data_IF_299947971715
#
_entry.id   IF_299947971715
#
_cell.length_a   1.000
_cell.length_b   1.000
_cell.length_c   1.000
_cell.angle_alpha   90.00
_cell.angle_beta   90.00
_cell.angle_gamma   90.00
#
_symmetry.space_group_name_H-M   'P 1'
#
loop_
_entity.id
_entity.type
_entity.pdbx_description
1 polymer ?
#
# COMPACT_ATOMS: atom_id res chain seq x y z
N UNK A 1 -69.56 27.45 -72.72
CA UNK A 1 -70.79 27.58 -73.21
C UNK A 1 -71.35 28.64 -74.58
N UNK A 2 -72.24 28.21 -75.36
CA UNK A 2 -72.28 28.45 -76.58
C UNK A 2 -73.30 30.10 -76.19
N UNK A 3 -73.55 31.18 -77.24
CA UNK A 3 -74.25 31.47 -77.85
C UNK A 3 -74.05 32.40 -78.51
N UNK A 4 -74.07 32.65 -80.03
CA UNK A 4 -75.40 32.74 -81.06
C UNK A 4 -75.27 34.51 -81.59
N UNK A 5 -75.46 35.22 -82.75
CA UNK A 5 -76.02 35.51 -83.53
C UNK A 5 -75.40 37.14 -83.31
N UNK A 6 -76.09 38.60 -84.08
CA UNK A 6 -76.53 38.66 -85.51
C UNK A 6 -76.04 39.53 -85.82
N UNK A 7 -76.72 39.59 -87.21
CA UNK A 7 -76.54 39.98 -88.90
C UNK A 7 -77.09 41.20 -89.01
N UNK A 8 -76.81 42.13 -89.56
CA UNK A 8 -77.72 42.73 -90.41
C UNK A 8 -76.95 44.06 -90.84
N UNK A 9 -77.11 44.90 -92.01
CA UNK A 9 -77.92 44.67 -93.32
C UNK A 9 -77.45 45.38 -93.94
N UNK A 10 -77.95 44.92 -95.50
CA UNK A 10 -77.59 45.63 -97.19
C UNK A 10 -77.93 46.99 -97.05
N UNK A 11 -77.80 48.51 -97.77
CA UNK A 11 -78.75 49.14 -98.31
C UNK A 11 -77.52 49.64 -99.34
N UNK A 12 -77.55 49.13 -101.00
CA UNK A 12 -78.48 49.84 -101.99
C UNK A 12 -78.42 50.94 -102.66
N UNK A 13 -77.65 50.96 -103.83
CA UNK A 13 -77.52 52.11 -104.97
C UNK A 13 -78.76 52.90 -105.56
N UNK A 14 -78.60 53.82 -105.61
CA UNK A 14 -79.67 54.65 -106.45
C UNK A 14 -78.75 55.13 -107.90
N UNK A 15 -79.63 54.80 -108.20
CA UNK A 15 -79.70 54.87 -109.97
C UNK A 15 -80.43 56.21 -110.33
N UNK A 16 -79.67 57.18 -111.01
CA UNK A 16 -80.56 58.81 -111.31
C UNK A 16 -80.73 58.34 -112.96
N UNK A 17 -82.37 58.77 -113.69
CA UNK A 17 -82.87 58.49 -114.18
C UNK A 17 -82.88 59.90 -115.13
N UNK A 18 -83.02 59.74 -116.39
CA UNK A 18 -82.82 61.03 -116.98
C UNK A 18 -84.89 61.42 -117.76
N UNK A 19 -84.77 62.07 -117.18
CA UNK A 19 -86.08 63.13 -117.77
C UNK A 19 -85.95 64.08 -118.91
N UNK A 20 -85.80 64.02 -119.99
CA UNK A 20 -86.23 64.91 -121.02
C UNK A 20 -87.60 65.96 -120.65
N UNK A 21 -87.35 66.92 -120.98
CA UNK A 21 -88.96 67.70 -121.30
C UNK A 21 -88.78 68.26 -122.68
N UNK A 22 -89.89 67.60 -123.49
CA UNK A 22 -90.66 67.81 -124.82
C UNK A 22 -91.32 69.72 -123.83
N UNK A 23 -91.13 70.67 -125.02
CA UNK A 23 -91.50 71.98 -124.28
C UNK A 23 -92.03 71.88 -125.56
N UNK A 24 -93.07 72.47 -126.32
CA UNK A 24 -94.01 72.91 -127.16
C UNK A 24 -95.04 73.85 -126.36
N UNK A 25 -94.74 75.05 -127.06
CA UNK A 25 -94.82 76.12 -126.06
C UNK A 25 -95.78 76.26 -125.94
N UNK A 26 -96.34 76.06 -124.29
CA UNK A 26 -97.58 76.65 -123.15
C UNK A 26 -97.82 77.99 -123.35
N UNK A 27 -96.52 78.95 -124.00
CA UNK A 27 -96.73 80.25 -124.07
C UNK A 27 -97.01 81.11 -125.14
N UNK A 28 -97.17 79.80 -126.43
CA UNK A 28 -98.21 80.66 -127.53
C UNK A 28 -99.39 80.51 -127.98
N UNK A 29 -99.67 78.97 -127.26
CA UNK A 29 -101.19 78.76 -127.15
C UNK A 29 -101.72 79.42 -125.74
N UNK A 30 -101.05 80.03 -124.66
CA UNK A 30 -101.79 81.21 -124.28
C UNK A 30 -101.75 82.68 -124.75
N UNK A 31 -101.06 83.23 -125.44
CA UNK A 31 -100.91 84.23 -126.32
C UNK A 31 -101.89 84.07 -127.38
N UNK A 32 -102.17 83.50 -127.70
CA UNK A 32 -103.13 83.05 -129.05
C UNK A 32 -104.83 83.18 -128.51
N UNK A 33 -104.86 82.28 -127.35
CA UNK A 33 -106.20 82.75 -126.56
C UNK A 33 -106.69 84.06 -125.97
N UNK A 34 -105.43 84.72 -125.81
CA UNK A 34 -105.35 86.20 -124.67
C UNK A 34 -105.63 87.14 -126.14
N UNK A 35 -104.85 86.58 -127.32
CA UNK A 35 -105.58 87.88 -129.01
C UNK A 35 -106.55 87.45 -128.78
N UNK A 36 -107.26 86.04 -129.06
CA UNK A 36 -108.65 85.93 -129.60
C UNK A 36 -109.68 86.95 -128.48
N UNK A 37 -109.39 86.42 -127.32
CA UNK A 37 -110.46 87.34 -126.39
C UNK A 37 -110.84 88.80 -126.02
N UNK A 38 -109.46 89.41 -126.46
CA UNK A 38 -109.05 90.69 -126.52
C UNK A 38 -109.63 91.45 -127.72
N UNK A 39 -109.31 90.60 -129.21
CA UNK A 39 -109.64 91.42 -129.77
C UNK A 39 -111.00 90.87 -130.50
N UNK A 40 -111.79 89.58 -129.75
CA UNK A 40 -113.51 89.85 -129.76
C UNK A 40 -113.89 90.88 -128.86
N UNK A 41 -113.61 91.10 -127.71
CA UNK A 41 -113.96 92.18 -126.56
C UNK A 41 -114.16 93.46 -127.44
N UNK A 42 -113.43 93.60 -127.87
CA UNK A 42 -112.95 95.61 -128.78
C UNK A 42 -113.50 95.81 -129.63
N UNK A 43 -114.21 94.66 -131.13
CA UNK A 43 -114.75 94.26 -131.95
C UNK A 43 -116.40 94.87 -131.32
N UNK A 44 -116.58 94.79 -130.51
CA UNK A 44 -118.38 94.82 -130.01
C UNK A 44 -119.00 96.29 -129.83
N UNK A 45 -118.16 97.20 -130.04
CA UNK A 45 -118.99 98.08 -129.74
C UNK A 45 -119.17 99.41 -131.11
N UNK A 46 -117.71 99.35 -131.32
CA UNK A 46 -117.44 100.61 -132.26
C UNK A 46 -116.60 100.42 -133.74
N UNK A 47 -117.17 98.54 -133.71
CA UNK A 47 -116.77 98.29 -135.48
C UNK A 47 -114.99 98.46 -135.89
N UNK A 48 -114.62 98.91 -135.13
CA UNK A 48 -112.84 99.57 -135.56
C UNK A 48 -112.01 98.56 -135.58
N UNK A 49 -111.67 98.13 -136.45
CA UNK A 49 -110.62 96.60 -136.86
C UNK A 49 -109.38 97.27 -136.43
N UNK A 50 -109.05 98.74 -136.68
CA UNK A 50 -107.39 99.14 -136.58
C UNK A 50 -107.21 99.32 -134.36
N UNK A 51 -108.37 99.72 -134.08
CA UNK A 51 -107.74 99.96 -131.95
C UNK A 51 -108.43 98.13 -131.68
N UNK A 52 -109.06 97.45 -132.22
CA UNK A 52 -109.17 96.07 -131.55
C UNK A 52 -107.97 95.00 -132.29
N UNK A 53 -107.32 95.21 -133.06
CA UNK A 53 -105.95 94.84 -133.48
C UNK A 53 -105.26 95.33 -132.45
N UNK A 54 -104.72 96.55 -132.32
CA UNK A 54 -103.95 97.07 -131.73
C UNK A 54 -104.10 97.13 -129.97
N UNK A 55 -105.09 96.43 -129.51
CA UNK A 55 -105.46 96.18 -127.99
C UNK A 55 -105.05 94.20 -128.23
N UNK A 56 -104.70 93.85 -129.26
CA UNK A 56 -105.07 92.13 -128.97
C UNK A 56 -103.31 92.11 -129.26
N UNK A 57 -102.63 93.05 -130.10
CA UNK A 57 -101.05 93.06 -130.00
C UNK A 57 -100.46 93.56 -128.08
N UNK A 58 -101.02 94.72 -127.61
CA UNK A 58 -100.98 94.90 -126.65
C UNK A 58 -101.18 93.81 -125.79
N UNK A 59 -102.21 93.24 -125.51
CA UNK A 59 -101.87 91.89 -124.64
C UNK A 59 -101.62 90.68 -125.34
N UNK A 60 -101.00 90.40 -125.97
CA UNK A 60 -100.45 89.16 -126.59
C UNK A 60 -98.79 89.61 -125.89
N UNK A 61 -98.01 90.95 -126.06
CA UNK A 61 -96.97 91.47 -125.35
C UNK A 61 -97.05 91.60 -123.86
N UNK A 62 -98.05 91.57 -123.13
CA UNK A 62 -98.50 91.93 -122.01
C UNK A 62 -98.67 90.78 -121.49
N UNK A 63 -99.19 89.78 -121.93
CA UNK A 63 -99.43 88.56 -121.54
C UNK A 63 -98.12 87.40 -121.85
N UNK A 64 -96.98 87.83 -122.80
CA UNK A 64 -95.88 86.87 -123.07
C UNK A 64 -95.06 87.93 -121.46
N UNK A 65 -94.71 89.05 -121.39
CA UNK A 65 -94.13 89.77 -120.43
C UNK A 65 -94.62 89.03 -119.16
N UNK A 66 -95.74 88.69 -118.56
CA UNK A 66 -96.40 88.37 -117.44
C UNK A 66 -96.12 87.33 -117.28
N UNK A 67 -96.12 86.40 -118.34
CA UNK A 67 -95.49 84.88 -117.95
C UNK A 67 -94.21 84.83 -117.85
N UNK A 68 -93.22 85.60 -118.70
CA UNK A 68 -91.95 85.54 -118.57
C UNK A 68 -91.24 85.83 -117.03
N UNK A 69 -92.31 87.44 -116.32
CA UNK A 69 -91.96 87.11 -114.93
C UNK A 69 -92.18 85.96 -113.95
N UNK A 70 -93.45 85.46 -114.13
CA UNK A 70 -93.93 84.22 -113.61
C UNK A 70 -93.21 82.80 -113.43
N UNK A 71 -92.66 82.80 -114.70
CA UNK A 71 -91.08 81.83 -114.86
C UNK A 71 -90.31 82.25 -114.22
N UNK A 72 -89.84 83.66 -114.25
CA UNK A 72 -88.55 84.37 -113.77
C UNK A 72 -88.79 83.56 -111.97
N UNK A 73 -89.76 83.80 -111.49
CA UNK A 73 -90.38 83.99 -110.39
C UNK A 73 -90.27 82.39 -109.57
N UNK A 74 -91.03 81.86 -110.51
CA UNK A 74 -90.49 80.40 -110.14
C UNK A 74 -89.42 79.50 -110.05
N UNK A 75 -88.57 79.92 -111.41
CA UNK A 75 -87.23 79.44 -111.31
C UNK A 75 -86.62 80.23 -109.93
N UNK A 76 -86.82 81.40 -108.96
CA UNK A 76 -86.59 81.93 -108.11
C UNK A 76 -86.70 80.97 -107.05
N UNK A 77 -88.24 80.91 -107.28
CA UNK A 77 -88.44 79.84 -105.84
C UNK A 77 -88.04 78.34 -106.25
N UNK A 78 -87.91 78.13 -107.27
CA UNK A 78 -87.38 76.96 -106.68
C UNK A 78 -85.77 76.77 -106.57
N UNK A 79 -85.46 77.53 -107.22
CA UNK A 79 -83.65 77.87 -106.64
C UNK A 79 -83.83 78.09 -105.46
N UNK A 80 -84.19 78.63 -104.48
CA UNK A 80 -84.80 79.05 -102.69
C UNK A 80 -85.08 77.07 -102.30
N UNK A 81 -86.04 76.92 -102.57
CA UNK A 81 -86.02 75.50 -102.42
C UNK A 81 -84.82 74.47 -103.01
N UNK A 82 -84.27 74.41 -103.52
CA UNK A 82 -82.86 73.92 -104.07
C UNK A 82 -81.95 74.21 -102.86
N UNK A 83 -81.83 75.16 -102.84
CA UNK A 83 -80.98 76.35 -102.24
C UNK A 83 -81.58 75.61 -99.94
N UNK A 84 -82.46 75.44 -99.85
CA UNK A 84 -82.92 75.09 -98.52
C UNK A 84 -82.86 73.26 -98.55
N UNK A 85 -82.93 72.56 -99.29
CA UNK A 85 -82.75 70.89 -99.71
C UNK A 85 -81.18 70.85 -99.98
N UNK A 86 -80.38 71.51 -100.25
CA UNK A 86 -78.69 71.48 -100.54
C UNK A 86 -78.68 71.84 -98.66
N UNK A 87 -78.57 73.21 -98.03
CA UNK A 87 -78.86 73.09 -97.23
C UNK A 87 -78.85 72.13 -95.88
N UNK A 88 -79.89 71.68 -96.04
CA UNK A 88 -80.57 70.54 -95.56
C UNK A 88 -79.58 69.18 -95.58
N UNK A 89 -79.11 69.06 -96.66
CA UNK A 89 -78.21 68.11 -96.87
C UNK A 89 -77.06 68.28 -96.52
N UNK A 90 -76.32 69.53 -96.87
CA UNK A 90 -75.19 69.72 -96.17
C UNK A 90 -75.17 69.93 -94.50
N UNK A 91 -76.24 69.93 -94.02
CA UNK A 91 -76.48 70.33 -92.44
C UNK A 91 -76.64 68.35 -92.11
N UNK A 92 -77.11 67.64 -92.77
CA UNK A 92 -77.16 66.43 -92.32
C UNK A 92 -76.01 65.73 -92.81
N UNK A 93 -75.40 65.88 -93.61
CA UNK A 93 -73.87 65.46 -93.95
C UNK A 93 -73.14 65.95 -92.91
N UNK A 94 -73.06 67.24 -92.42
CA UNK A 94 -72.51 67.63 -91.10
C UNK A 94 -72.39 67.50 -89.99
N UNK A 95 -73.96 66.80 -89.32
CA UNK A 95 -74.06 66.20 -88.74
C UNK A 95 -73.76 64.38 -88.28
N UNK A 96 -73.42 63.75 -89.78
CA UNK A 96 -73.05 62.30 -89.94
C UNK A 96 -71.66 62.63 -90.11
N UNK A 97 -70.74 63.53 -90.10
CA UNK A 97 -69.61 63.79 -89.95
C UNK A 97 -69.22 63.52 -88.29
N UNK A 98 -70.10 64.29 -87.57
CA UNK A 98 -70.13 64.26 -86.80
C UNK A 98 -70.03 63.51 -85.83
N UNK A 99 -71.41 62.68 -85.86
CA UNK A 99 -71.60 61.16 -85.18
C UNK A 99 -70.46 59.78 -86.10
N UNK A 100 -69.79 60.38 -86.84
CA UNK A 100 -68.52 59.41 -87.23
C UNK A 100 -67.25 59.54 -86.71
N UNK A 101 -67.09 60.86 -85.82
CA UNK A 101 -66.37 61.07 -85.58
C UNK A 101 -66.17 60.76 -83.98
N UNK A 102 -67.54 61.12 -83.37
CA UNK A 102 -67.93 60.50 -81.79
C UNK A 102 -68.27 59.27 -82.15
N UNK A 103 -68.44 58.32 -82.98
CA UNK A 103 -68.30 56.61 -82.79
C UNK A 103 -67.28 56.33 -82.82
N UNK A 104 -65.85 56.84 -83.90
CA UNK A 104 -64.74 56.77 -84.34
C UNK A 104 -63.40 57.17 -82.49
N UNK A 105 -64.28 58.24 -82.07
CA UNK A 105 -63.43 58.48 -80.49
C UNK A 105 -64.23 57.75 -79.74
N UNK A 106 -65.11 56.92 -79.36
CA UNK A 106 -65.41 56.02 -78.35
C UNK A 106 -65.19 54.62 -79.10
N UNK A 107 -64.77 54.39 -80.07
CA UNK A 107 -64.14 52.97 -80.61
C UNK A 107 -62.87 53.31 -80.21
N UNK A 108 -62.15 54.35 -80.20
CA UNK A 108 -60.27 54.56 -79.54
C UNK A 108 -60.96 54.48 -78.18
N UNK A 109 -61.67 54.78 -77.37
CA UNK A 109 -61.75 54.67 -75.88
C UNK A 109 -62.49 53.41 -75.40
N UNK A 110 -63.01 52.65 -76.40
CA UNK A 110 -63.53 51.08 -76.05
C UNK A 110 -62.09 50.14 -75.94
N UNK A 111 -61.26 50.43 -77.08
CA UNK A 111 -60.22 49.81 -77.16
C UNK A 111 -59.33 49.95 -76.26
N UNK A 112 -58.78 51.25 -75.87
CA UNK A 112 -58.26 52.00 -74.60
C UNK A 112 -58.55 51.33 -73.44
N UNK A 113 -59.94 50.82 -73.19
CA UNK A 113 -60.50 50.01 -71.98
C UNK A 113 -60.27 48.90 -71.71
N UNK A 114 -60.49 48.25 -73.38
CA UNK A 114 -60.35 46.80 -73.34
C UNK A 114 -58.82 46.46 -72.90
N UNK A 115 -57.65 47.11 -73.55
CA UNK A 115 -56.56 47.15 -73.12
C UNK A 115 -56.03 47.11 -71.74
N UNK A 116 -56.31 47.83 -70.98
CA UNK A 116 -56.81 48.45 -69.78
C UNK A 116 -57.21 47.16 -69.01
N UNK A 117 -58.26 46.74 -69.47
CA UNK A 117 -59.14 45.44 -68.75
C UNK A 117 -58.10 44.65 -68.74
N UNK A 118 -57.67 43.81 -70.26
CA UNK A 118 -56.65 42.87 -70.29
C UNK A 118 -55.49 43.26 -69.40
N UNK A 119 -55.23 44.58 -68.99
CA UNK A 119 -53.41 44.61 -68.46
C UNK A 119 -53.80 43.90 -66.83
N UNK A 120 -54.97 44.71 -66.54
CA UNK A 120 -55.18 44.24 -65.07
C UNK A 120 -56.07 42.84 -64.58
N UNK A 121 -56.26 42.33 -65.95
CA UNK A 121 -56.46 40.64 -66.21
C UNK A 121 -55.06 40.03 -65.70
N UNK A 122 -53.97 40.24 -66.28
CA UNK A 122 -52.56 40.20 -66.22
C UNK A 122 -52.43 40.58 -65.17
N UNK A 123 -52.46 41.59 -64.31
CA UNK A 123 -51.64 41.79 -63.18
C UNK A 123 -52.34 40.71 -62.07
N UNK A 124 -53.82 40.94 -62.54
CA UNK A 124 -54.40 39.88 -61.01
C UNK A 124 -53.62 38.87 -61.04
N UNK A 125 -53.87 38.13 -62.70
CA UNK A 125 -53.18 37.02 -62.47
C UNK A 125 -51.66 36.66 -62.34
N UNK A 126 -50.90 37.50 -62.75
CA UNK A 126 -49.36 37.78 -61.35
C UNK A 126 -49.76 37.75 -59.41
N UNK A 127 -50.40 38.57 -59.50
CA UNK A 127 -50.54 38.90 -57.99
C UNK A 127 -50.87 37.49 -57.16
N UNK A 128 -52.14 36.78 -58.14
CA UNK A 128 -52.42 35.52 -57.85
C UNK A 128 -51.18 34.28 -57.61
N UNK A 129 -50.74 34.36 -59.07
CA UNK A 129 -49.04 33.15 -59.06
C UNK A 129 -48.27 33.71 -57.59
N UNK A 130 -48.59 34.98 -57.00
CA UNK A 130 -47.19 35.51 -56.10
C UNK A 130 -47.92 34.66 -54.93
N UNK A 131 -49.38 35.27 -55.14
CA UNK A 131 -49.87 34.60 -53.93
C UNK A 131 -49.64 33.39 -53.09
N UNK A 132 -49.90 32.71 -54.59
CA UNK A 132 -49.32 30.97 -54.43
C UNK A 132 -48.72 31.13 -54.10
N UNK A 133 -47.58 31.29 -54.53
CA UNK A 133 -46.53 31.08 -53.92
C UNK A 133 -46.03 30.71 -52.69
N UNK A 134 -46.19 32.53 -52.32
CA UNK A 134 -45.95 32.84 -51.10
C UNK A 134 -46.51 32.00 -50.17
N UNK A 135 -47.81 31.48 -50.47
CA UNK A 135 -48.16 30.46 -49.73
C UNK A 135 -47.95 28.91 -49.36
N UNK A 136 -47.28 28.67 -50.65
CA UNK A 136 -46.81 27.36 -50.63
C UNK A 136 -45.26 27.33 -49.56
N UNK A 137 -44.37 28.75 -50.03
CA UNK A 137 -43.32 28.99 -48.82
C UNK A 137 -43.45 29.23 -47.65
N UNK A 138 -45.02 29.54 -47.23
CA UNK A 138 -45.26 29.43 -45.85
C UNK A 138 -45.40 28.42 -45.76
N UNK A 139 -45.64 27.60 -46.13
CA UNK A 139 -46.27 26.05 -45.68
C UNK A 139 -44.92 24.81 -45.37
N UNK A 140 -43.59 25.27 -46.12
CA UNK A 140 -42.84 24.79 -46.57
C UNK A 140 -41.89 25.38 -44.85
N UNK A 141 -41.71 26.43 -44.63
CA UNK A 141 -41.60 27.03 -44.07
C UNK A 141 -42.02 26.53 -42.44
N UNK A 142 -43.56 26.67 -42.50
CA UNK A 142 -43.79 25.96 -41.01
C UNK A 142 -43.75 24.98 -40.65
N UNK A 143 -43.71 23.84 -41.81
CA UNK A 143 -43.18 22.57 -41.85
C UNK A 143 -41.76 22.27 -41.35
N UNK A 144 -40.73 23.04 -41.72
CA UNK A 144 -39.26 23.00 -41.75
C UNK A 144 -39.32 23.68 -39.56
N UNK A 145 -40.24 24.95 -39.47
CA UNK A 145 -39.99 25.11 -37.88
C UNK A 145 -40.17 23.36 -37.03
N UNK A 146 -41.62 23.27 -37.71
CA UNK A 146 -42.26 21.93 -36.75
C UNK A 146 -40.77 21.23 -36.43
N UNK A 147 -40.19 20.71 -37.60
CA UNK A 147 -39.28 19.45 -37.86
C UNK A 147 -37.90 20.29 -36.34
N UNK A 148 -37.38 21.27 -36.81
CA UNK A 148 -36.06 21.48 -35.88
C UNK A 148 -37.04 21.98 -34.73
N UNK A 149 -38.29 22.21 -34.47
CA UNK A 149 -38.69 21.83 -32.92
C UNK A 149 -38.71 20.70 -32.58
N UNK A 150 -39.38 19.41 -33.13
CA UNK A 150 -39.05 17.84 -32.74
C UNK A 150 -37.59 17.68 -32.52
N UNK A 151 -36.90 18.37 -33.33
CA UNK A 151 -35.10 18.02 -33.64
C UNK A 151 -34.75 18.44 -31.89
N UNK A 152 -35.38 19.87 -31.69
CA UNK A 152 -35.06 20.35 -30.23
C UNK A 152 -35.37 20.11 -28.86
N UNK A 153 -36.72 19.37 -29.19
CA UNK A 153 -37.31 18.39 -27.95
C UNK A 153 -36.24 16.93 -27.99
N UNK A 154 -35.92 16.58 -29.07
CA UNK A 154 -35.42 15.48 -29.01
C UNK A 154 -34.03 15.60 -28.54
N UNK A 155 -33.35 16.80 -28.61
CA UNK A 155 -31.95 17.28 -27.98
C UNK A 155 -32.18 17.50 -26.60
N UNK A 156 -32.80 18.30 -26.26
CA UNK A 156 -33.41 18.08 -24.90
C UNK A 156 -33.40 17.33 -24.04
N UNK A 157 -34.20 16.05 -24.53
CA UNK A 157 -34.88 14.88 -23.68
C UNK A 157 -33.04 13.95 -23.39
N UNK A 158 -32.57 14.07 -24.57
CA UNK A 158 -30.58 13.21 -24.89
C UNK A 158 -29.69 14.17 -23.64
N UNK A 159 -29.60 15.52 -23.75
CA UNK A 159 -29.19 16.36 -22.73
C UNK A 159 -29.84 15.80 -20.93
N UNK A 160 -30.99 15.63 -21.16
CA UNK A 160 -31.51 15.34 -20.11
C UNK A 160 -31.31 14.18 -19.32
N UNK A 161 -30.95 13.33 -20.79
CA UNK A 161 -30.81 11.24 -20.34
C UNK A 161 -29.10 11.72 -19.93
N UNK A 162 -28.35 12.42 -20.94
CA UNK A 162 -26.50 12.40 -20.23
C UNK A 162 -26.58 13.37 -18.95
N UNK A 163 -27.46 14.42 -18.17
CA UNK A 163 -27.38 14.54 -17.14
C UNK A 163 -27.98 13.78 -16.29
N UNK A 164 -28.56 12.84 -16.22
CA UNK A 164 -28.72 12.13 -15.40
C UNK A 164 -27.70 10.77 -15.46
N UNK A 165 -27.23 10.81 -16.58
CA UNK A 165 -26.29 9.61 -16.20
C UNK A 165 -24.58 10.28 -15.57
N UNK A 166 -24.67 11.38 -16.10
CA UNK A 166 -23.82 11.87 -15.11
C UNK A 166 -24.01 11.73 -13.82
N UNK A 167 -25.00 12.44 -13.33
CA UNK A 167 -25.03 12.31 -11.97
C UNK A 167 -24.83 10.61 -11.37
N UNK A 168 -25.58 9.92 -11.97
CA UNK A 168 -25.52 7.70 -11.93
C UNK A 168 -23.89 7.88 -11.92
N UNK A 169 -23.06 8.03 -12.78
CA UNK A 169 -21.37 8.07 -12.63
C UNK A 169 -20.99 8.86 -11.16
N UNK A 170 -21.61 10.07 -11.24
CA UNK A 170 -21.14 10.55 -9.79
C UNK A 170 -21.22 10.27 -9.09
N UNK A 171 -22.45 9.59 -8.41
CA UNK A 171 -22.75 8.47 -7.49
C UNK A 171 -21.67 7.29 -7.00
N UNK A 172 -21.37 6.43 -8.81
CA UNK A 172 -21.10 5.67 -8.77
C UNK A 172 -19.32 5.57 -8.09
N UNK A 173 -18.86 7.14 -8.98
CA UNK A 173 -17.17 7.57 -8.52
C UNK A 173 -17.22 7.50 -6.82
N UNK A 174 -18.74 8.71 -6.05
CA UNK A 174 -18.63 8.47 -5.13
C UNK A 174 -18.11 7.51 -4.01
N UNK A 175 -19.04 6.57 -4.40
CA UNK A 175 -19.39 5.47 -3.97
C UNK A 175 -18.11 4.39 -3.51
N UNK A 176 -17.25 4.02 -4.97
CA UNK A 176 -16.31 4.14 -5.04
C UNK A 176 -14.86 4.44 -4.14
N UNK A 177 -15.11 5.63 -4.36
CA UNK A 177 -13.93 6.45 -3.19
C UNK A 177 -14.32 6.22 -1.48
N UNK A 178 -15.26 6.02 -1.34
CA UNK A 178 -15.69 5.32 0.14
C UNK A 178 -15.19 4.05 0.22
N UNK A 179 -15.47 3.29 -0.30
CA UNK A 179 -15.06 1.31 -0.85
C UNK A 179 -13.21 2.14 -1.14
N UNK A 180 -12.52 2.62 -1.62
CA UNK A 180 -11.23 2.51 -1.87
C UNK A 180 -10.51 2.87 -0.77
N UNK A 181 -11.48 4.17 0.11
CA UNK A 181 -10.66 4.53 1.29
C UNK A 181 -11.19 3.00 2.69
N UNK A 182 -11.88 2.44 2.73
CA UNK A 182 -12.67 1.48 3.63
C UNK A 182 -11.42 0.34 3.31
N UNK A 183 -10.74 -0.06 2.11
CA UNK A 183 -10.29 -1.10 1.99
C UNK A 183 -8.49 -0.85 2.08
N UNK A 184 -8.07 0.55 2.02
CA UNK A 184 -7.24 1.16 2.47
C UNK A 184 -6.81 1.04 4.13
N UNK A 185 -7.93 1.42 4.58
CA UNK A 185 -8.14 1.38 6.29
C UNK A 185 -7.71 -0.34 6.66
N UNK A 186 -8.21 -0.93 6.09
CA UNK A 186 -8.48 -2.45 6.09
C UNK A 186 -6.96 -2.82 5.87
N UNK A 187 -6.26 -2.68 4.83
CA UNK A 187 -5.06 -2.67 4.55
C UNK A 187 -3.90 -2.21 5.60
N UNK A 188 -4.13 -1.34 6.08
CA UNK A 188 -3.43 -0.48 7.17
C UNK A 188 -3.25 -0.98 8.38
N UNK A 189 -4.55 -1.49 9.13
CA UNK A 189 -5.06 -2.55 10.51
C UNK A 189 -4.18 -4.00 9.54
N UNK A 190 -4.18 -4.11 8.70
CA UNK A 190 -3.39 -5.61 8.05
C UNK A 190 -2.26 -5.61 8.52
N UNK A 191 -1.59 -4.69 8.03
CA UNK A 191 -0.30 -4.17 8.11
C UNK A 191 0.17 -3.77 9.60
N UNK A 192 -0.54 -3.45 10.12
CA UNK A 192 -0.30 -3.21 11.83
C UNK A 192 0.06 -4.73 12.38
N UNK A 193 -1.07 -5.31 12.30
CA UNK A 193 -1.51 -6.38 12.70
C UNK A 193 0.21 -7.52 12.53
N UNK A 194 0.27 -7.75 11.25
CA UNK A 194 1.70 -7.76 10.70
C UNK A 194 3.33 -7.41 11.14
N UNK A 195 3.26 -6.25 11.53
CA UNK A 195 4.07 -5.11 12.35
C UNK A 195 3.74 -6.00 13.62
N UNK A 196 2.97 -6.10 14.56
CA UNK A 196 3.04 -6.49 15.56
C UNK A 196 3.08 -7.86 15.91
N UNK A 197 3.01 -9.03 14.52
CA UNK A 197 3.37 -10.38 15.11
C UNK A 197 4.73 -10.45 14.63
N UNK A 198 5.42 -9.90 13.57
CA UNK A 198 6.93 -10.47 13.27
C UNK A 198 7.59 -9.95 14.72
N UNK A 199 7.80 -8.93 15.72
CA UNK A 199 8.59 -9.07 16.57
C UNK A 199 8.23 -10.55 17.71
N UNK A 200 7.23 -10.55 17.70
CA UNK A 200 6.76 -12.02 18.41
C UNK A 200 7.44 -12.86 17.83
N UNK A 201 7.35 -13.05 16.44
CA UNK A 201 7.96 -14.49 15.98
C UNK A 201 9.50 -14.43 15.86
N UNK A 202 10.33 -13.35 16.15
CA UNK A 202 11.48 -13.20 15.91
C UNK A 202 11.68 -13.26 17.67
N UNK A 203 10.84 -12.97 18.68
CA UNK A 203 10.84 -13.19 20.55
C UNK A 203 11.13 -15.01 19.99
N UNK A 204 10.05 -15.40 19.72
CA UNK A 204 9.65 -16.75 19.78
C UNK A 204 11.04 -17.91 19.33
N UNK A 205 11.41 -17.24 17.63
CA UNK A 205 12.85 -17.78 17.64
C UNK A 205 14.04 -17.97 18.36
N UNK A 206 14.51 -16.55 19.19
CA UNK A 206 14.98 -16.02 19.85
C UNK A 206 15.19 -17.42 21.40
N UNK A 207 14.01 -17.41 21.63
CA UNK A 207 13.59 -18.38 22.60
C UNK A 207 14.00 -19.70 22.30
N UNK A 208 13.50 -20.17 21.14
CA UNK A 208 13.64 -21.43 20.52
C UNK A 208 15.08 -21.99 20.65
N UNK A 209 16.26 -20.38 20.21
CA UNK A 209 17.56 -21.03 20.06
C UNK A 209 18.24 -21.48 21.89
N UNK A 210 17.29 -20.21 22.48
CA UNK A 210 18.27 -20.43 23.33
C UNK A 210 17.55 -22.12 24.22
N UNK A 211 17.03 -22.39 24.18
CA UNK A 211 16.22 -23.88 24.50
C UNK A 211 16.95 -24.63 24.04
N UNK A 212 17.11 -24.66 22.81
CA UNK A 212 17.99 -25.55 21.78
C UNK A 212 19.35 -25.81 22.76
N UNK A 213 19.88 -24.44 22.97
CA UNK A 213 21.40 -24.28 23.37
C UNK A 213 21.30 -25.33 24.62
N UNK A 214 20.31 -25.14 25.73
CA UNK A 214 20.00 -25.62 27.08
C UNK A 214 19.75 -26.91 26.78
N UNK A 215 19.08 -27.80 26.25
CA UNK A 215 19.13 -29.21 25.76
C UNK A 215 20.81 -29.71 24.90
N UNK A 216 21.43 -29.00 24.20
CA UNK A 216 22.56 -29.47 24.21
C UNK A 216 23.55 -29.51 25.42
N UNK A 217 23.25 -28.67 26.31
CA UNK A 217 24.15 -28.64 27.55
C UNK A 217 23.74 -29.70 28.53
N UNK A 218 22.59 -29.99 28.55
CA UNK A 218 21.91 -31.20 29.46
C UNK A 218 22.34 -32.32 28.90
N UNK A 219 22.30 -32.61 27.01
CA UNK A 219 23.07 -33.75 26.83
C UNK A 219 24.49 -34.42 26.72
N UNK A 220 25.29 -32.94 27.02
CA UNK A 220 26.54 -32.72 27.46
C UNK A 220 26.64 -33.47 28.93
N UNK A 221 26.30 -32.40 29.94
CA UNK A 221 25.63 -32.90 31.60
C UNK A 221 25.55 -34.37 31.86
N UNK A 222 24.16 -35.04 31.53
CA UNK A 222 24.30 -36.20 31.42
C UNK A 222 25.37 -37.02 31.44
N UNK A 223 26.14 -37.34 30.17
CA UNK A 223 27.11 -38.32 30.08
C UNK A 223 28.17 -38.24 31.34
N UNK A 224 28.50 -37.26 31.62
CA UNK A 224 29.49 -36.41 32.97
C UNK A 224 29.27 -36.99 34.26
N UNK A 225 27.15 -36.52 34.44
CA UNK A 225 26.70 -36.95 35.63
C UNK A 225 26.76 -38.76 35.68
N UNK A 226 26.88 -39.51 34.48
CA UNK A 226 26.56 -41.18 34.34
C UNK A 226 27.84 -41.76 34.70
N UNK A 227 29.08 -40.82 34.21
CA UNK A 227 30.54 -41.03 34.62
C UNK A 227 30.58 -40.93 35.92
N UNK A 228 30.17 -39.44 36.65
CA UNK A 228 30.41 -39.73 37.70
C UNK A 228 30.18 -40.57 38.88
N UNK A 229 28.81 -41.05 38.93
CA UNK A 229 27.54 -41.89 39.24
C UNK A 229 28.33 -43.57 39.20
N UNK A 230 28.99 -43.80 38.18
CA UNK A 230 29.92 -44.84 37.64
C UNK A 230 31.14 -45.12 38.20
N UNK A 231 32.29 -43.70 37.97
CA UNK A 231 33.01 -44.21 39.04
C UNK A 231 32.63 -43.59 40.20
N UNK A 232 31.80 -43.59 41.40
CA UNK A 232 31.26 -43.70 43.05
C UNK A 232 30.75 -44.74 42.95
N UNK A 233 30.05 -45.76 41.91
CA UNK A 233 29.98 -46.94 42.23
C UNK A 233 30.98 -47.96 42.43
N UNK A 234 32.06 -47.84 41.77
CA UNK A 234 33.37 -48.66 41.32
C UNK A 234 34.06 -48.32 43.10
N UNK A 235 34.23 -46.81 43.12
CA UNK A 235 34.86 -46.37 44.57
C UNK A 235 33.98 -47.10 45.77
N UNK A 236 32.73 -47.07 46.09
CA UNK A 236 32.04 -48.24 46.58
C UNK A 236 32.47 -49.97 46.81
N UNK A 237 32.54 -50.09 46.08
CA UNK A 237 32.83 -51.40 45.37
C UNK A 237 34.26 -52.19 45.94
N UNK A 238 35.27 -50.82 45.54
CA UNK A 238 36.64 -51.52 46.28
C UNK A 238 36.40 -50.93 47.89
N UNK A 239 35.68 -50.12 48.50
CA UNK A 239 35.73 -49.81 49.90
C UNK A 239 34.73 -51.12 50.34
N UNK A 240 33.91 -51.84 49.94
CA UNK A 240 33.03 -53.11 50.41
C UNK A 240 34.15 -54.03 50.11
N UNK A 241 35.40 -54.40 49.25
CA UNK A 241 36.30 -55.27 49.35
C UNK A 241 37.12 -54.76 50.34
N UNK A 242 37.51 -53.94 50.23
CA UNK A 242 38.48 -53.45 51.74
C UNK A 242 37.69 -54.00 52.96
N UNK A 243 36.54 -53.53 53.31
CA UNK A 243 35.89 -54.26 54.30
C UNK A 243 35.90 -55.59 54.63
N UNK A 244 35.57 -55.98 53.88
CA UNK A 244 35.37 -57.73 53.80
C UNK A 244 37.01 -58.08 53.93
N UNK A 245 38.05 -57.70 53.67
CA UNK A 245 39.68 -57.78 53.83
C UNK A 245 39.89 -58.09 55.10
N UNK A 246 39.32 -56.64 55.60
CA UNK A 246 39.63 -56.02 57.24
C UNK A 246 38.58 -57.47 57.92
N UNK A 247 37.63 -57.93 57.81
CA UNK A 247 36.49 -58.61 58.47
C UNK A 247 36.98 -60.12 58.41
N UNK A 248 37.69 -60.49 57.13
CA UNK A 248 38.37 -61.95 57.39
C UNK A 248 39.99 -61.90 58.06
N UNK A 249 40.79 -60.54 57.85
CA UNK A 249 42.09 -60.72 59.34
C UNK A 249 41.70 -60.31 60.42
N UNK A 250 40.21 -59.67 60.86
CA UNK A 250 39.93 -60.09 62.25
C UNK A 250 39.46 -61.33 62.58
N UNK A 251 38.49 -62.32 61.54
CA UNK A 251 38.54 -63.82 61.69
C UNK A 251 39.77 -64.39 61.97
N UNK A 252 40.54 -64.34 61.59
CA UNK A 252 42.14 -64.79 61.55
C UNK A 252 42.86 -64.31 62.99
N UNK A 253 43.10 -63.04 63.14
CA UNK A 253 43.21 -62.78 64.47
C UNK A 253 42.32 -63.04 65.08
N UNK A 254 41.50 -63.50 65.52
CA UNK A 254 40.76 -63.59 66.86
C UNK A 254 40.71 -65.47 66.87
N UNK A 255 40.88 -66.05 65.87
CA UNK A 255 40.96 -67.74 65.66
C UNK A 255 42.62 -67.51 66.01
N UNK A 256 43.60 -67.12 65.93
CA UNK A 256 44.17 -66.69 66.69
C UNK A 256 44.26 -67.09 67.70
N UNK A 257 44.27 -65.26 68.55
CA UNK A 257 44.14 -65.23 69.71
C UNK A 257 42.98 -66.14 70.33
N UNK A 258 42.35 -67.19 70.13
CA UNK A 258 41.70 -67.85 70.79
C UNK A 258 42.85 -69.59 70.86
N UNK A 259 43.24 -69.59 70.15
CA UNK A 259 44.47 -70.43 69.78
C UNK A 259 45.40 -70.20 71.24
N UNK A 260 45.72 -69.25 71.40
CA UNK A 260 46.85 -68.61 71.93
C UNK A 260 46.32 -68.63 73.45
N UNK A 261 45.04 -68.14 73.44
CA UNK A 261 44.46 -68.41 75.30
C UNK A 261 44.05 -69.77 75.23
N UNK A 262 43.85 -71.06 74.25
CA UNK A 262 43.88 -72.21 75.19
C UNK A 262 45.71 -72.76 75.41
N UNK A 263 46.89 -72.34 74.66
CA UNK A 263 48.01 -72.52 74.98
C UNK A 263 48.27 -71.86 75.95
N UNK A 264 47.97 -70.68 76.37
CA UNK A 264 48.39 -69.74 77.73
C UNK A 264 47.43 -71.16 79.20
N UNK A 265 46.31 -71.28 78.62
CA UNK A 265 45.38 -72.20 79.39
C UNK A 265 45.83 -73.56 79.72
N UNK A 266 46.29 -74.06 78.81
CA UNK A 266 47.36 -75.40 79.07
C UNK A 266 48.53 -75.28 79.84
N UNK A 267 49.31 -73.97 79.44
CA UNK A 267 50.31 -74.16 80.11
C UNK A 267 50.26 -73.52 81.62
N UNK A 268 49.02 -72.60 81.68
CA UNK A 268 48.51 -72.55 83.39
C UNK A 268 48.37 -74.06 84.10
N UNK A 269 47.45 -74.87 83.23
CA UNK A 269 47.63 -76.08 83.55
C UNK A 269 48.83 -77.11 84.14
N UNK A 270 49.65 -76.91 83.45
CA UNK A 270 50.77 -77.27 83.55
C UNK A 270 51.50 -76.84 84.58
N UNK A 271 51.27 -75.30 85.04
CA UNK A 271 51.96 -75.06 85.37
C UNK A 271 51.70 -75.12 87.18
N UNK A 272 50.19 -75.45 87.19
CA UNK A 272 49.18 -75.93 88.69
C UNK A 272 49.83 -77.43 88.73
N UNK A 273 49.92 -78.45 87.96
CA UNK A 273 50.79 -79.62 87.97
C UNK A 273 52.23 -79.63 88.43
N UNK A 274 53.17 -78.82 87.87
CA UNK A 274 54.79 -78.79 88.22
C UNK A 274 53.96 -78.16 89.71
N UNK A 275 53.53 -77.14 90.70
CA UNK A 275 53.72 -76.79 91.44
C UNK A 275 52.68 -77.64 92.47
N UNK A 276 51.84 -78.94 92.22
CA UNK A 276 51.45 -79.73 92.82
C UNK A 276 52.70 -81.16 93.16
N UNK A 277 53.51 -81.14 92.06
CA UNK A 277 54.65 -81.94 92.66
C UNK A 277 55.98 -81.39 93.04
N UNK A 278 55.87 -80.28 93.08
CA UNK A 278 56.63 -79.29 93.68
C UNK A 278 55.97 -79.17 95.67
N UNK A 279 54.86 -79.09 95.75
CA UNK A 279 54.16 -79.48 96.67
C UNK A 279 54.94 -80.74 97.50
N UNK A 280 54.49 -81.52 96.17
CA UNK A 280 54.85 -83.36 96.67
C UNK A 280 56.41 -83.36 97.31
N UNK A 281 56.92 -82.97 96.64
CA UNK A 281 58.63 -82.91 96.55
C UNK A 281 58.85 -82.45 97.75
N UNK A 282 57.97 -81.39 98.65
CA UNK A 282 58.23 -80.34 99.70
C UNK A 282 58.03 -81.17 100.73
N UNK A 283 56.73 -81.74 100.33
CA UNK A 283 56.25 -82.78 101.74
C UNK A 283 57.29 -84.62 102.01
N UNK A 284 58.10 -84.44 100.64
CA UNK A 284 59.04 -85.81 100.77
C UNK A 284 60.06 -85.16 101.60
N UNK A 285 60.30 -84.22 101.44
CA UNK A 285 61.71 -83.11 101.97
C UNK A 285 61.47 -83.09 103.71
N UNK A 286 60.17 -82.73 103.76
CA UNK A 286 59.47 -82.58 105.26
C UNK A 286 59.64 -83.51 106.03
N UNK A 287 58.95 -84.79 105.22
CA UNK A 287 58.93 -86.06 106.03
C UNK A 287 60.59 -86.43 106.29
N UNK A 288 61.53 -86.75 105.13
CA UNK A 288 63.16 -86.85 105.27
C UNK A 288 63.97 -85.90 106.31
N UNK A 289 63.24 -84.60 106.54
CA UNK A 289 63.86 -83.69 107.48
C UNK A 289 62.86 -84.12 108.94
N UNK A 290 62.03 -84.51 109.04
CA UNK A 290 61.44 -85.49 110.56
C UNK A 290 62.55 -86.62 110.82
N UNK A 291 62.66 -87.35 109.58
CA UNK A 291 63.28 -88.54 109.76
C UNK A 291 64.91 -88.21 110.31
N UNK A 292 65.53 -87.39 109.44
CA UNK A 292 66.90 -86.60 110.20
C UNK A 292 66.89 -86.33 111.36
N UNK A 293 65.64 -85.56 111.58
CA UNK A 293 65.96 -85.04 112.72
C UNK A 293 65.56 -85.88 114.01
N UNK A 294 64.80 -86.82 113.64
CA UNK A 294 64.86 -88.04 114.47
C UNK A 294 65.37 -88.63 114.80
N UNK A 295 66.51 -88.82 113.38
CA UNK A 295 68.05 -89.58 113.43
C UNK A 295 68.78 -88.78 114.77
N UNK A 296 68.74 -87.75 114.27
CA UNK A 296 69.47 -86.55 115.00
C UNK A 296 69.54 -86.63 115.99
N UNK A 297 68.43 -86.59 117.03
CA UNK A 297 67.75 -86.52 118.10
C UNK A 297 68.22 -88.44 118.94
N UNK A 298 68.25 -89.45 117.92
CA UNK A 298 68.92 -90.70 118.50
C UNK A 298 70.53 -90.37 118.32
N UNK A 299 70.92 -90.16 117.53
CA UNK A 299 72.59 -89.69 117.38
C UNK A 299 72.95 -88.88 119.14
N UNK A 300 71.67 -87.78 119.15
CA UNK A 300 72.09 -86.61 120.35
C UNK A 300 71.85 -87.65 121.49
N UNK A 301 70.60 -88.79 122.10
CA UNK A 301 70.74 -89.55 123.17
C UNK A 301 71.88 -90.65 123.25
N UNK A 302 72.64 -91.03 121.83
CA UNK A 302 73.48 -92.12 121.95
C UNK A 302 74.96 -91.34 122.26
N UNK A 303 75.04 -89.99 121.75
CA UNK A 303 76.28 -89.43 122.11
C UNK A 303 76.22 -88.74 124.04
N UNK A 304 75.02 -88.54 124.44
CA UNK A 304 74.85 -88.01 126.04
C UNK A 304 74.97 -89.43 126.78
N UNK A 305 74.62 -90.73 126.13
CA UNK A 305 75.07 -91.83 126.98
C UNK A 305 76.38 -92.40 126.97
N UNK A 306 76.86 -91.74 125.80
CA UNK A 306 78.77 -91.95 125.84
C UNK A 306 79.38 -90.80 126.88
N UNK A 307 78.59 -89.34 127.30
CA UNK A 307 79.47 -88.32 128.32
C UNK A 307 79.46 -88.52 129.57
N UNK A 308 79.32 -90.04 130.21
CA UNK A 308 79.26 -90.46 131.30
C UNK A 308 80.21 -91.40 131.97
N UNK A 309 81.10 -91.94 130.84
CA UNK A 309 81.70 -92.75 131.05
C UNK A 309 83.37 -92.36 130.44
N UNK A 310 84.56 -91.82 130.87
CA UNK A 310 85.95 -91.54 130.78
C UNK A 310 86.37 -90.41 130.09
N UNK A 311 87.00 -89.57 130.31
CA UNK A 311 87.43 -88.40 129.36
C UNK A 311 88.95 -89.03 128.51
N UNK A 312 89.17 -88.63 127.47
CA UNK A 312 90.41 -88.28 126.30
C UNK A 312 90.27 -88.24 124.86
N UNK A 313 90.16 -87.32 124.37
CA UNK A 313 91.08 -86.66 123.10
C UNK A 313 90.41 -86.79 122.23
N UNK A 314 90.61 -85.14 121.06
CA UNK A 314 90.77 -85.01 119.79
C UNK A 314 90.23 -85.84 118.21
N UNK A 315 90.15 -85.74 116.98
CA UNK A 315 89.84 -84.04 116.81
C UNK A 315 89.24 -84.58 115.47
N UNK A 316 88.71 -83.28 114.72
CA UNK A 316 88.60 -82.94 112.92
C UNK A 316 87.74 -82.64 112.43
N UNK A 317 87.97 -81.49 111.34
CA UNK A 317 87.77 -81.17 110.19
C UNK A 317 86.30 -80.48 109.68
N UNK A 318 86.52 -79.24 109.00
CA UNK A 318 86.58 -78.99 108.17
C UNK A 318 85.06 -78.16 107.45
N UNK A 319 85.28 -77.03 106.79
CA UNK A 319 84.26 -76.55 105.55
C UNK A 319 83.03 -75.88 106.05
N UNK A 320 83.34 -74.49 105.36
CA UNK A 320 82.27 -73.60 104.57
C UNK A 320 82.40 -72.38 104.48
N UNK A 321 82.38 -71.48 103.59
CA UNK A 321 81.61 -71.55 102.36
C UNK A 321 81.66 -70.02 101.86
N UNK A 322 80.93 -69.30 100.69
CA UNK A 322 80.62 -68.34 100.40
C UNK A 322 81.54 -67.15 99.55
N UNK A 323 81.09 -66.13 98.66
CA UNK A 323 79.81 -65.52 98.48
C UNK A 323 79.95 -65.41 96.92
N UNK A 324 78.70 -65.43 96.12
CA UNK A 324 77.91 -64.36 95.78
C UNK A 324 78.24 -63.36 94.21
N UNK A 325 76.77 -63.06 93.71
CA UNK A 325 76.87 -62.47 92.46
C UNK A 325 77.20 -61.08 92.42
N UNK A 326 76.91 -60.34 91.36
CA UNK A 326 76.22 -59.28 90.62
C UNK A 326 76.27 -59.13 89.29
N UNK A 327 74.82 -58.45 88.68
CA UNK A 327 74.19 -57.65 87.39
C UNK A 327 75.11 -56.79 86.62
N UNK A 328 73.94 -56.93 85.67
CA UNK A 328 73.47 -55.20 84.97
C UNK A 328 74.77 -54.30 83.98
N UNK A 329 74.67 -54.19 82.75
CA UNK A 329 74.73 -52.88 82.47
C UNK A 329 74.03 -53.10 80.56
N UNK A 330 73.28 -52.35 79.96
CA UNK A 330 72.38 -50.73 79.86
C UNK A 330 72.29 -50.39 78.65
N UNK A 331 71.52 -49.06 78.17
CA UNK A 331 71.62 -48.81 76.67
C UNK A 331 71.91 -47.26 76.44
N UNK A 332 72.19 -46.99 75.13
CA UNK A 332 72.47 -45.27 75.19
C UNK A 332 71.65 -44.91 73.41
N UNK A 333 71.07 -43.91 73.60
CA UNK A 333 69.80 -43.22 72.92
C UNK A 333 70.89 -41.65 72.00
N UNK A 334 70.14 -41.17 71.22
CA UNK A 334 70.13 -39.88 69.81
C UNK A 334 69.78 -39.05 69.93
N UNK A 335 70.10 -37.96 69.84
CA UNK A 335 70.22 -36.67 70.19
C UNK A 335 69.28 -35.42 68.91
N UNK A 336 69.43 -34.44 69.28
CA UNK A 336 68.91 -33.00 68.90
C UNK A 336 69.47 -32.41 67.85
N UNK A 337 68.99 -31.83 67.03
CA UNK A 337 69.51 -30.72 66.25
C UNK A 337 68.22 -29.20 66.23
N UNK A 338 68.72 -28.33 66.04
CA UNK A 338 68.23 -26.72 66.06
C UNK A 338 68.60 -26.29 64.43
N UNK A 339 67.95 -24.82 64.19
CA UNK A 339 68.43 -24.07 63.42
C UNK A 339 69.55 -23.20 63.24
N UNK A 340 70.13 -22.16 62.23
CA UNK A 340 70.64 -21.10 62.22
C UNK A 340 69.90 -20.56 61.07
N UNK A 341 70.27 -19.34 61.63
CA UNK A 341 69.57 -18.07 60.70
C UNK A 341 70.54 -17.06 60.38
N UNK A 342 70.87 -16.74 58.84
CA UNK A 342 71.56 -15.65 58.13
C UNK A 342 71.70 -16.15 56.70
N UNK A 343 72.03 -17.35 56.24
CA UNK A 343 71.87 -17.73 54.74
C UNK A 343 70.78 -17.84 54.12
N UNK A 344 70.41 -17.26 52.87
CA UNK A 344 68.83 -17.47 52.49
C UNK A 344 69.00 -18.89 52.42
N UNK A 345 67.35 -19.53 52.68
CA UNK A 345 68.21 -20.88 52.30
C UNK A 345 67.99 -21.45 51.30
N UNK A 346 68.66 -22.55 50.73
CA UNK A 346 68.72 -23.17 49.36
C UNK A 346 67.42 -22.99 48.69
N UNK A 347 66.21 -23.29 49.44
CA UNK A 347 65.28 -23.33 49.04
C UNK A 347 64.38 -21.83 47.73
N UNK A 348 65.27 -21.15 48.60
CA UNK A 348 64.83 -19.75 48.46
C UNK A 348 65.48 -19.76 47.21
N UNK A 349 66.72 -20.02 46.89
CA UNK A 349 67.72 -19.82 45.52
C UNK A 349 67.49 -20.68 44.53
N UNK A 350 66.76 -21.99 44.87
CA UNK A 350 66.22 -22.62 44.06
C UNK A 350 64.75 -22.22 43.07
N UNK A 351 63.86 -21.54 44.27
CA UNK A 351 62.97 -20.40 43.70
C UNK A 351 63.25 -19.39 42.69
N UNK A 352 64.48 -18.81 43.18
CA UNK A 352 64.87 -17.67 42.25
C UNK A 352 65.01 -17.80 40.77
N UNK A 353 65.21 -19.11 41.11
CA UNK A 353 66.31 -19.65 39.61
C UNK A 353 65.45 -19.80 38.68
N UNK A 354 63.78 -20.65 39.20
CA UNK A 354 62.61 -21.25 38.75
C UNK A 354 61.59 -19.67 38.11
N UNK A 355 62.04 -19.15 38.53
CA UNK A 355 61.09 -17.97 38.57
C UNK A 355 61.28 -16.67 37.62
N UNK A 356 60.07 -16.92 36.48
CA UNK A 356 60.78 -16.36 35.10
C UNK A 356 60.65 -14.44 35.74
N UNK A 357 61.20 -13.90 34.91
CA UNK A 357 61.52 -12.46 35.05
C UNK A 357 59.87 -11.78 35.17
N UNK A 358 59.07 -12.00 34.21
CA UNK A 358 57.75 -11.48 34.57
C UNK A 358 57.20 -11.28 35.81
N UNK A 359 57.47 -12.73 36.34
CA UNK A 359 56.75 -12.82 37.85
C UNK A 359 57.56 -12.14 39.09
N UNK A 360 58.86 -11.91 38.98
CA UNK A 360 59.72 -11.42 39.68
C UNK A 360 59.28 -9.79 39.35
N UNK A 361 58.98 -9.01 38.55
CA UNK A 361 58.48 -8.18 38.47
C UNK A 361 56.94 -7.98 39.06
N UNK A 362 56.41 -8.64 39.06
CA UNK A 362 55.02 -9.11 39.83
C UNK A 362 55.26 -8.88 41.69
N UNK A 363 56.35 -9.79 41.56
CA UNK A 363 56.83 -9.17 43.27
C UNK A 363 57.71 -8.17 43.58
N UNK A 364 57.96 -7.62 42.80
CA UNK A 364 58.58 -6.14 43.01
C UNK A 364 57.75 -5.30 42.89
N UNK A 365 56.59 -5.34 42.30
CA UNK A 365 55.21 -4.12 42.10
C UNK A 365 54.38 -4.38 43.55
N UNK A 366 54.65 -6.29 43.61
CA UNK A 366 53.72 -6.10 45.46
C UNK A 366 54.43 -5.61 46.40
N UNK A 367 55.24 -4.95 46.41
CA UNK A 367 56.42 -4.78 47.58
C UNK A 367 56.42 -3.06 47.24
N UNK A 368 57.00 -2.62 46.54
CA UNK A 368 57.31 -0.87 46.13
C UNK A 368 55.85 -0.42 46.09
N UNK A 369 54.47 -1.08 45.29
CA UNK A 369 54.10 -0.07 45.19
C UNK A 369 52.44 0.18 45.68
N UNK A 370 52.50 1.53 46.00
CA UNK A 370 50.79 1.94 46.65
C UNK A 370 49.91 1.27 45.68
N UNK A 371 49.57 0.75 44.37
CA UNK A 371 48.78 0.13 43.98
C UNK A 371 49.04 -0.95 43.46
N UNK A 372 49.06 -2.10 43.37
CA UNK A 372 50.08 -3.35 42.68
C UNK A 372 49.23 -3.31 42.01
N UNK A 373 47.58 -3.95 42.00
CA UNK A 373 46.89 -4.46 40.67
C UNK A 373 46.85 -3.67 39.42
N UNK A 374 47.29 -2.41 39.46
CA UNK A 374 47.17 -1.56 38.16
C UNK A 374 48.51 -2.38 37.33
N UNK A 375 49.44 -1.94 37.70
CA UNK A 375 50.91 -2.75 37.42
C UNK A 375 51.02 -4.08 37.27
N UNK A 376 50.41 -4.89 37.75
CA UNK A 376 49.98 -6.36 37.73
C UNK A 376 49.31 -6.68 36.35
N UNK A 377 48.11 -5.46 36.23
CA UNK A 377 47.36 -5.83 35.00
C UNK A 377 48.34 -5.81 33.87
N UNK A 378 49.06 -4.73 34.18
CA UNK A 378 50.02 -3.94 32.85
C UNK A 378 50.89 -4.87 32.46
N UNK A 379 51.57 -6.23 33.33
CA UNK A 379 52.50 -6.97 33.67
C UNK A 379 51.76 -8.37 32.77
N UNK A 380 50.26 -8.58 33.16
CA UNK A 380 49.83 -9.83 32.72
C UNK A 380 49.17 -9.25 31.03
N UNK A 381 49.10 -8.32 31.21
CA UNK A 381 48.65 -7.79 29.31
C UNK A 381 50.25 -7.69 28.39
N UNK A 382 50.73 -7.30 28.74
CA UNK A 382 52.38 -7.46 28.12
C UNK A 382 52.80 -8.74 28.00
N UNK A 383 52.54 -9.87 28.72
CA UNK A 383 53.09 -11.23 28.73
C UNK A 383 51.52 -11.95 28.00
N UNK A 384 50.57 -11.83 27.89
CA UNK A 384 49.23 -12.39 27.49
C UNK A 384 48.90 -13.54 28.10
N UNK A 385 49.03 -12.61 29.68
CA UNK A 385 48.07 -13.76 30.70
C UNK A 385 47.19 -12.80 31.68
N UNK A 386 46.78 -13.36 32.76
CA UNK A 386 45.71 -13.10 33.27
C UNK A 386 46.32 -12.44 34.72
N UNK A 387 45.66 -11.11 35.44
CA UNK A 387 46.85 -11.20 36.40
C UNK A 387 46.70 -12.39 37.89
N UNK A 388 45.40 -12.64 37.87
CA UNK A 388 45.32 -14.55 38.72
C UNK A 388 46.51 -15.52 38.08
N UNK A 389 46.19 -15.68 37.13
CA UNK A 389 46.86 -16.53 36.93
C UNK A 389 48.64 -16.36 36.93
N UNK A 390 49.38 -15.21 36.76
CA UNK A 390 50.40 -14.82 37.31
C UNK A 390 50.36 -15.22 38.81
N UNK A 391 49.77 -14.93 39.31
CA UNK A 391 50.13 -14.68 40.51
C UNK A 391 49.72 -16.22 41.39
N UNK A 392 48.84 -17.20 40.92
CA UNK A 392 48.60 -18.31 40.84
C UNK A 392 50.37 -19.45 41.13
N UNK A 393 50.59 -18.75 39.30
CA UNK A 393 51.97 -19.49 39.08
C UNK A 393 52.94 -18.96 39.61
N UNK A 394 53.29 -17.70 40.66
CA UNK A 394 53.83 -17.18 41.27
C UNK A 394 53.94 -18.55 42.78
N UNK A 395 52.78 -18.26 43.11
CA UNK A 395 52.43 -19.52 44.52
C UNK A 395 52.50 -21.15 44.18
N UNK A 396 52.24 -21.22 42.73
CA UNK A 396 52.11 -22.71 42.57
C UNK A 396 54.14 -23.09 42.53
N UNK A 397 54.78 -22.09 41.77
CA UNK A 397 56.18 -22.43 42.07
C UNK A 397 56.63 -22.44 43.56
N UNK A 398 56.20 -21.58 44.16
CA UNK A 398 56.71 -21.21 45.75
C UNK A 398 56.62 -22.49 46.34
N UNK A 399 54.70 -23.25 45.80
CA UNK A 399 54.24 -24.27 46.72
C UNK A 399 54.98 -25.16 46.10
N UNK A 400 56.17 -25.64 45.29
CA UNK A 400 56.80 -26.32 44.58
C UNK A 400 58.26 -26.72 45.00
N UNK A 401 58.63 -25.63 45.47
CA UNK A 401 60.24 -25.15 45.94
C UNK A 401 60.19 -24.94 47.55
N UNK A 402 59.44 -23.96 48.11
CA UNK A 402 59.50 -23.89 49.60
C UNK A 402 58.37 -24.62 50.06
N UNK A 403 57.48 -25.29 49.38
CA UNK A 403 56.24 -25.72 50.04
C UNK A 403 55.12 -24.75 50.80
N UNK A 404 55.73 -23.89 50.79
CA UNK A 404 54.35 -22.64 50.96
C UNK A 404 53.39 -21.31 50.39
N UNK A 405 52.28 -21.22 50.08
CA UNK A 405 52.18 -19.90 49.34
C UNK A 405 52.95 -18.67 50.14
N UNK A 406 53.16 -17.42 49.15
CA UNK A 406 54.24 -16.68 49.08
C UNK A 406 53.06 -15.30 49.13
N UNK A 407 51.81 -15.02 48.30
CA UNK A 407 51.33 -14.14 47.94
C UNK A 407 49.50 -14.76 48.41
N UNK A 408 49.20 -14.06 49.51
CA UNK A 408 47.79 -13.89 49.63
C UNK A 408 46.37 -13.92 48.72
N UNK A 409 45.82 -14.99 47.94
CA UNK A 409 44.76 -14.97 47.47
C UNK A 409 43.44 -14.54 47.63
N UNK A 410 43.54 -14.27 48.86
CA UNK A 410 41.92 -14.42 49.45
C UNK A 410 41.80 -12.60 49.79
N UNK A 411 42.65 -12.03 49.82
CA UNK A 411 42.11 -10.42 49.76
C UNK A 411 42.45 -9.60 48.61
N UNK A 412 41.41 -8.52 48.46
CA UNK A 412 41.11 -7.85 47.34
C UNK A 412 42.61 -7.11 46.43
N UNK A 413 43.47 -6.87 47.76
CA UNK A 413 44.87 -6.33 47.35
C UNK A 413 45.56 -7.82 47.55
N UNK A 414 46.79 -7.97 46.73
CA UNK A 414 47.48 -9.27 46.85
C UNK A 414 49.09 -8.76 47.80
N UNK A 415 48.90 -9.29 48.70
CA UNK A 415 49.81 -8.83 49.37
C UNK A 415 50.59 -9.96 49.71
N UNK A 416 52.42 -10.25 50.15
CA UNK A 416 53.05 -11.26 50.46
C UNK A 416 52.76 -11.31 51.74
N UNK A 417 52.46 -12.83 52.11
CA UNK A 417 52.77 -13.33 53.54
C UNK A 417 54.27 -12.80 54.37
N UNK A 418 53.70 -12.31 55.33
CA UNK A 418 54.48 -11.53 56.46
C UNK A 418 55.71 -12.33 56.86
N UNK A 419 55.48 -13.32 56.91
CA UNK A 419 56.88 -14.30 57.55
C UNK A 419 57.84 -14.68 56.39
N UNK A 420 57.49 -14.15 54.93
CA UNK A 420 58.13 -14.37 53.79
C UNK A 420 58.54 -12.95 53.24
N UNK A 421 58.33 -12.03 53.38
CA UNK A 421 58.65 -10.58 53.29
C UNK A 421 60.06 -10.42 53.49
N UNK A 422 60.60 -10.46 54.62
CA UNK A 422 62.18 -10.56 54.60
C UNK A 422 63.07 -11.30 53.36
N UNK A 423 62.57 -12.67 53.29
CA UNK A 423 63.57 -13.67 52.06
C UNK A 423 63.32 -12.93 50.59
N UNK A 424 61.66 -12.69 50.11
CA UNK A 424 61.57 -12.04 49.10
C UNK A 424 62.34 -10.73 48.74
N UNK A 425 61.92 -9.77 49.56
CA UNK A 425 63.30 -8.94 50.08
C UNK A 425 64.83 -8.92 49.30
N UNK A 426 65.31 -9.93 50.33
CA UNK A 426 66.33 -10.16 49.94
C UNK A 426 66.75 -10.64 48.75
N UNK A 427 65.55 -11.79 48.10
CA UNK A 427 65.92 -11.81 46.86
C UNK A 427 65.35 -11.40 46.20
N UNK A 428 64.79 -10.07 46.29
CA UNK A 428 64.52 -9.09 44.97
C UNK A 428 65.92 -8.25 45.06
N UNK A 429 66.73 -7.93 46.26
CA UNK A 429 68.01 -7.24 45.95
C UNK A 429 69.25 -7.82 45.40
N UNK A 430 69.27 -9.42 45.44
CA UNK A 430 70.20 -9.85 44.50
C UNK A 430 69.74 -10.11 43.28
N UNK A 431 68.46 -10.07 42.83
CA UNK A 431 68.27 -10.30 41.68
C UNK A 431 68.80 -8.36 40.71
N UNK A 432 68.38 -7.63 41.42
CA UNK A 432 68.54 -6.10 41.40
C UNK A 432 69.98 -6.11 41.05
N UNK A 433 71.07 -6.97 42.21
CA UNK A 433 72.79 -6.78 41.56
C UNK A 433 72.85 -7.52 40.47
N UNK A 434 72.47 -8.87 39.82
CA UNK A 434 72.45 -9.72 38.89
C UNK A 434 71.77 -9.50 37.50
N UNK A 435 71.28 -8.55 37.39
CA UNK A 435 70.31 -7.72 36.09
C UNK A 435 71.19 -6.27 35.86
#
# INVERSE_FOLDING_TARGET
MTLITNNSNNLTTIKPSKMQPTIVSHRVVLGITAFSISFGLSLVPNWDISKAFFTGIITVLATYAAAFLVDKRRRSDELRMIGSLQRRIRDIEGLKSRILKEIHQLEEYRNLLYTETQQLENQIGDCRSQRDGLHRDIGTLAAQKKQIEAELNNLQDEFKNLDNSNIELNNICNNLIVEKRRLELNCNASRAELNQIQPQLETTKQQKKSLENDVILLERLKPQLEEKLYELRIEVQNQELEIARQNDLLLQTNTAINSLENTVNALRNRTIEQKSEANELQNQIAFLQNERDLLQNQVWELLQQIETINPQILPDNEENDLELFPFDELLEPLDNQDYDTDNLPKEWDDFLKHLPIDKIQVLQAILEGDNPKATIKQIAEANITTPNLLINAINDIASNTIGKLIIKTNTEIPEIIEEHLLNVKIMITKYSEIS
#
